data_IF_883602858320
#
_entry.id   IF_883602858320
#
_cell.length_a   1.000
_cell.length_b   1.000
_cell.length_c   1.000
_cell.angle_alpha   90.00
_cell.angle_beta   90.00
_cell.angle_gamma   90.00
#
_symmetry.space_group_name_H-M   'P 1'
#
loop_
_entity.id
_entity.type
_entity.pdbx_description
1 polymer ?
#
# COMPACT_ATOMS: atom_id res chain seq x y z
N UNK A 1 3.19 -3.73 -10.98
CA UNK A 1 3.10 -3.71 -9.74
C UNK A 1 2.20 -5.39 -9.76
N UNK A 2 1.63 -6.35 -10.70
CA UNK A 2 1.34 -7.51 -10.80
C UNK A 2 2.65 -8.71 -10.38
N UNK A 3 3.48 -8.16 -10.72
CA UNK A 3 5.12 -9.06 -10.41
C UNK A 3 5.55 -8.78 -9.18
N UNK A 4 5.11 -7.79 -8.77
CA UNK A 4 5.61 -7.27 -7.19
C UNK A 4 4.79 -7.93 -6.31
N UNK A 5 3.51 -7.78 -6.19
CA UNK A 5 2.74 -8.22 -6.18
C UNK A 5 1.84 -9.52 -5.84
N UNK A 6 2.60 -10.80 -6.97
CA UNK A 6 3.09 -11.82 -7.18
C UNK A 6 4.04 -12.71 -6.22
N UNK A 7 5.25 -11.83 -5.77
CA UNK A 7 6.62 -11.81 -5.01
C UNK A 7 5.61 -12.00 -3.80
N UNK A 8 4.96 -10.91 -3.21
CA UNK A 8 5.03 -10.48 -2.09
C UNK A 8 3.98 -11.64 -1.88
N UNK A 9 2.94 -11.87 -2.59
CA UNK A 9 2.17 -12.79 -2.24
C UNK A 9 2.78 -14.51 -1.68
N UNK A 10 3.92 -14.73 -2.76
CA UNK A 10 4.55 -16.43 -2.57
C UNK A 10 5.40 -15.81 -1.05
N UNK A 11 6.14 -14.90 -0.69
CA UNK A 11 6.93 -14.76 0.19
C UNK A 11 5.67 -14.38 1.55
N UNK A 12 4.49 -14.03 1.88
CA UNK A 12 3.74 -14.03 2.45
C UNK A 12 3.25 -15.57 2.87
N UNK A 13 2.58 -16.19 2.12
CA UNK A 13 2.68 -18.00 1.85
C UNK A 13 3.71 -18.28 2.69
N UNK A 14 4.73 -18.50 2.79
CA UNK A 14 6.08 -19.06 3.16
C UNK A 14 5.93 -19.20 4.81
N UNK A 15 5.34 -17.91 5.46
CA UNK A 15 5.30 -16.97 6.40
C UNK A 15 4.01 -18.03 7.45
N UNK A 16 3.72 -18.34 6.35
CA UNK A 16 2.16 -19.21 6.91
C UNK A 16 1.23 -18.07 7.67
N UNK A 17 0.36 -18.32 7.75
CA UNK A 17 -1.25 -18.03 8.46
C UNK A 17 -2.09 -18.02 9.86
N UNK A 18 -1.70 -17.15 10.05
CA UNK A 18 -1.90 -17.31 12.14
C UNK A 18 -3.50 -17.59 12.11
N UNK A 19 -4.08 -16.61 11.06
CA UNK A 19 -5.83 -16.73 11.57
C UNK A 19 -6.31 -15.38 11.66
N UNK A 20 -5.47 -14.54 12.18
CA UNK A 20 -5.48 -13.08 12.45
C UNK A 20 -4.64 -12.02 11.98
N UNK A 21 -5.36 -11.17 11.40
CA UNK A 21 -5.17 -10.07 10.63
C UNK A 21 -5.33 -8.66 11.10
N UNK A 22 -4.17 -7.72 10.98
CA UNK A 22 -4.80 -6.26 11.04
C UNK A 22 -4.33 -5.66 9.82
N UNK A 23 -5.61 -4.42 9.70
CA UNK A 23 -5.48 -3.69 8.41
C UNK A 23 -4.99 -2.41 9.08
N UNK A 24 -4.00 -2.01 8.45
CA UNK A 24 -3.63 -0.27 8.10
C UNK A 24 -3.86 0.18 6.70
N UNK A 25 -4.61 1.26 6.97
CA UNK A 25 -5.02 1.89 5.68
C UNK A 25 -5.32 3.49 5.94
N UNK A 26 -3.53 3.30 5.45
CA UNK A 26 -3.31 4.96 5.55
C UNK A 26 -2.80 5.78 4.61
N UNK A 27 -2.49 7.01 4.06
CA UNK A 27 -2.23 7.84 3.01
C UNK A 27 -0.67 8.44 3.43
N UNK A 28 0.01 8.18 1.94
CA UNK A 28 1.03 9.52 1.89
C UNK A 28 1.10 10.55 1.06
N UNK A 29 1.12 11.81 1.62
CA UNK A 29 1.02 13.11 0.90
C UNK A 29 2.45 13.33 0.42
N UNK A 30 2.55 13.86 -0.89
CA UNK A 30 3.68 13.87 -1.28
C UNK A 30 4.13 15.86 -1.52
N UNK A 31 3.21 16.38 -0.85
CA UNK A 31 3.13 18.00 -0.94
C UNK A 31 4.49 19.16 -0.54
N UNK A 32 5.52 18.00 -0.09
CA UNK A 32 6.14 18.42 0.21
C UNK A 32 7.53 18.32 -0.98
N UNK A 33 7.32 17.92 -2.49
CA UNK A 33 8.71 17.82 -3.15
C UNK A 33 8.30 19.38 -3.75
N UNK A 34 9.79 19.70 -4.31
CA UNK A 34 9.77 20.81 -5.27
C UNK A 34 9.31 20.62 -6.73
N UNK A 35 8.93 21.59 -6.95
CA UNK A 35 8.12 21.62 -8.58
C UNK A 35 8.88 21.09 -9.54
N UNK A 36 9.96 21.59 -9.55
CA UNK A 36 11.81 21.30 -10.06
C UNK A 36 11.96 19.57 -10.02
N UNK A 37 12.03 19.16 -8.97
CA UNK A 37 12.23 17.91 -8.91
C UNK A 37 11.10 16.77 -9.42
N UNK A 38 9.69 17.29 -9.18
CA UNK A 38 8.76 16.26 -9.32
C UNK A 38 8.50 16.27 -10.98
N UNK A 39 8.62 17.41 -11.49
CA UNK A 39 8.97 17.54 -13.56
C UNK A 39 10.31 16.61 -13.93
N UNK A 40 11.26 16.81 -13.52
CA UNK A 40 11.99 15.90 -13.61
C UNK A 40 12.05 14.52 -14.19
N UNK A 41 11.81 13.89 -12.59
CA UNK A 41 11.21 12.71 -12.43
C UNK A 41 9.67 12.14 -12.96
N UNK A 42 9.33 13.31 -13.81
CA UNK A 42 8.24 12.82 -14.10
C UNK A 42 7.04 12.42 -13.49
N UNK A 43 7.01 12.82 -12.04
CA UNK A 43 5.93 12.21 -11.06
C UNK A 43 4.65 13.41 -11.08
N UNK A 44 3.64 12.72 -11.57
CA UNK A 44 1.91 13.64 -11.78
C UNK A 44 1.16 13.66 -10.04
N UNK A 45 1.47 12.62 -9.26
CA UNK A 45 0.81 12.13 -8.09
C UNK A 45 0.75 12.83 -6.84
N UNK A 46 0.59 13.43 -6.66
CA UNK A 46 0.15 13.93 -4.74
C UNK A 46 -0.28 13.54 -3.75
N UNK A 47 -1.01 12.34 -3.91
CA UNK A 47 -1.25 11.62 -2.75
C UNK A 47 -1.56 10.10 -3.16
N UNK A 48 -1.23 9.61 -2.02
CA UNK A 48 -1.31 7.98 -2.57
C UNK A 48 -1.77 7.32 -1.12
N UNK A 49 -3.18 6.55 -1.69
CA UNK A 49 -3.73 5.85 -0.28
C UNK A 49 -3.44 4.33 -0.49
N UNK A 50 -3.27 3.80 0.61
CA UNK A 50 -2.31 2.56 1.07
C UNK A 50 -2.93 1.96 2.04
N UNK A 51 -3.60 0.31 1.78
CA UNK A 51 -4.11 -0.57 2.84
C UNK A 51 -3.37 -1.78 2.56
N UNK A 52 -2.82 -1.54 4.05
CA UNK A 52 -1.95 -3.10 3.87
C UNK A 52 -2.94 -3.76 4.90
N UNK A 53 -2.51 -5.56 4.44
CA UNK A 53 -3.17 -7.00 5.13
C UNK A 53 -1.76 -7.21 5.98
N UNK A 54 -1.90 -6.99 7.25
CA UNK A 54 -1.15 -7.58 7.98
C UNK A 54 -1.30 -8.86 8.46
N UNK A 55 -0.59 -9.74 8.79
CA UNK A 55 -0.76 -10.77 10.11
C UNK A 55 -0.12 -10.91 11.27
N UNK A 56 -0.83 -10.91 12.47
CA UNK A 56 -0.45 -10.51 13.40
C UNK A 56 0.30 -10.70 14.37
N UNK A 57 0.95 -12.25 14.00
CA UNK A 57 2.18 -12.98 14.80
C UNK A 57 3.09 -12.78 13.99
N UNK A 58 3.10 -13.40 13.18
CA UNK A 58 4.01 -13.28 12.07
C UNK A 58 5.03 -11.84 11.51
N UNK A 59 4.33 -10.75 11.88
CA UNK A 59 3.95 -9.61 11.53
C UNK A 59 4.67 -9.59 9.42
N UNK A 60 3.73 -10.38 8.79
CA UNK A 60 4.59 -10.92 7.24
C UNK A 60 3.08 -9.94 6.74
N UNK A 61 3.51 -8.97 5.48
CA UNK A 61 2.58 -8.03 4.96
C UNK A 61 1.86 -9.26 3.87
N UNK A 62 0.44 -9.61 4.37
CA UNK A 62 -0.29 -10.51 2.75
C UNK A 62 -0.66 -10.21 1.95
N UNK A 63 -1.02 -8.68 1.96
CA UNK A 63 -1.60 -8.02 0.52
C UNK A 63 -1.07 -6.31 0.95
N UNK A 64 -1.15 -5.51 -0.09
CA UNK A 64 -1.12 -4.45 -0.27
C UNK A 64 -1.69 -3.71 -1.50
N UNK A 65 -2.36 -2.99 -0.82
CA UNK A 65 -3.62 -1.94 -2.15
C UNK A 65 -3.04 -0.48 -1.93
N UNK A 66 -2.87 0.14 -3.21
CA UNK A 66 -2.68 1.50 -3.50
C UNK A 66 -3.30 2.22 -4.84
N UNK A 67 -3.67 3.46 -4.18
CA UNK A 67 -4.40 4.16 -5.30
C UNK A 67 -4.64 5.72 -4.79
N UNK A 68 -4.59 6.56 -6.40
CA UNK A 68 -3.96 7.52 -6.33
C UNK A 68 -5.68 8.09 -6.80
N UNK A 69 -6.88 7.79 -6.86
CA UNK A 69 -8.33 7.58 -7.54
C UNK A 69 -9.17 8.27 -6.31
N UNK A 70 -9.11 7.74 -5.24
CA UNK A 70 -9.24 8.52 -4.28
C UNK A 70 -9.48 10.32 -3.78
N UNK A 71 -10.52 11.29 -3.59
CA UNK A 71 -10.57 12.36 -3.56
C UNK A 71 -10.77 12.80 -1.84
N UNK A 72 -11.06 12.05 -0.66
CA UNK A 72 -10.69 12.06 0.27
C UNK A 72 -10.85 11.45 1.33
N UNK A 73 -10.39 11.52 2.60
CA UNK A 73 -9.10 10.41 3.08
C UNK A 73 -10.07 9.57 4.23
N UNK A 74 -11.61 9.93 4.42
CA UNK A 74 -12.16 8.67 5.22
C UNK A 74 -12.96 7.63 4.58
N UNK A 75 -12.42 7.39 3.30
CA UNK A 75 -13.09 6.07 2.71
C UNK A 75 -11.41 5.44 1.83
N UNK A 76 -10.34 5.17 3.17
CA UNK A 76 -9.67 4.28 3.01
C UNK A 76 -10.00 2.79 3.12
N UNK A 77 -9.75 2.22 2.57
CA UNK A 77 -9.83 0.60 2.54
C UNK A 77 -10.37 -0.12 1.61
N UNK A 78 -9.35 -0.66 0.32
CA UNK A 78 -10.01 -1.64 -0.30
C UNK A 78 -8.49 -2.09 -1.43
N UNK A 79 -7.93 -2.42 -1.06
CA UNK A 79 -8.15 -4.32 -1.26
C UNK A 79 -7.94 -5.10 0.12
N UNK A 80 -8.21 -6.08 0.31
CA UNK A 80 -8.00 -7.13 2.24
C UNK A 80 -7.57 -8.51 1.27
N UNK A 81 -7.52 -8.85 0.14
CA UNK A 81 -7.22 -10.11 -0.61
C UNK A 81 -6.98 -10.36 -1.90
#
# INVERSE_FOLDING_TARGET
MRELRSLLRRSAEQAGWSGTAAIDASGFQRDQTSYHYRNRAGFSFHKLKTTILVDTESLAIKDVHFTTKRKWDGHIGLQVY
#
